data_IF_310905182570
#
_entry.id   IF_310905182570
#
_cell.length_a   1.000
_cell.length_b   1.000
_cell.length_c   1.000
_cell.angle_alpha   90.00
_cell.angle_beta   90.00
_cell.angle_gamma   90.00
#
_symmetry.space_group_name_H-M   'P 1'
#
loop_
_entity.id
_entity.type
_entity.pdbx_description
1 polymer ?
#
# COMPACT_ATOMS: atom_id res chain seq x y z
N UNK A 1 23.63 1.19 22.08
CA UNK A 1 22.41 0.24 21.60
C UNK A 1 21.58 0.21 21.72
N UNK A 2 21.10 -0.22 20.62
CA UNK A 2 19.17 -0.10 20.59
C UNK A 2 18.54 -0.48 21.85
N UNK A 3 17.38 0.06 22.21
CA UNK A 3 17.03 -0.15 23.34
C UNK A 3 15.83 -1.76 22.59
N UNK A 4 15.69 -2.65 24.08
CA UNK A 4 14.59 -3.88 24.04
C UNK A 4 13.47 -3.13 23.39
N UNK A 5 12.72 -3.83 22.85
CA UNK A 5 11.22 -3.32 22.75
C UNK A 5 10.72 -3.79 23.63
N UNK A 6 9.38 -2.85 23.97
CA UNK A 6 8.41 -3.49 25.32
C UNK A 6 7.76 -4.24 24.64
N UNK A 7 7.02 -4.86 25.99
CA UNK A 7 5.48 -6.01 25.27
C UNK A 7 4.82 -4.77 24.84
N UNK A 8 4.36 -5.86 23.55
CA UNK A 8 3.41 -6.21 22.66
C UNK A 8 2.17 -6.29 23.16
N UNK A 9 1.96 -7.43 24.42
CA UNK A 9 0.34 -7.47 25.20
C UNK A 9 -0.02 -6.30 25.48
N UNK A 10 -1.83 -6.39 25.17
CA UNK A 10 -2.29 -5.10 25.56
C UNK A 10 -2.21 -3.51 25.29
N UNK A 11 -1.53 -3.19 23.61
CA UNK A 11 -1.00 -2.54 23.17
C UNK A 11 -2.57 -1.91 22.17
N UNK A 12 -3.00 -0.79 21.82
CA UNK A 12 -3.93 -0.61 21.43
C UNK A 12 -3.33 -0.68 19.64
N UNK A 13 -3.96 -1.78 18.81
CA UNK A 13 -3.45 -1.72 17.50
C UNK A 13 -4.59 -0.88 16.36
N UNK A 14 -4.13 -0.51 15.57
CA UNK A 14 -4.43 0.37 14.54
C UNK A 14 -4.59 -0.16 13.00
N UNK A 15 -5.72 -0.41 12.46
CA UNK A 15 -5.08 -1.18 11.24
C UNK A 15 -5.40 -0.41 9.81
N UNK A 16 -4.84 -0.35 9.18
CA UNK A 16 -4.55 1.24 8.13
C UNK A 16 -3.97 0.11 6.59
N UNK A 17 -5.57 0.39 5.76
CA UNK A 17 -5.58 -0.70 4.66
C UNK A 17 -5.06 0.76 3.52
N UNK A 18 -4.31 0.36 2.66
CA UNK A 18 -3.97 1.14 1.18
C UNK A 18 -4.30 0.54 0.22
N UNK A 19 -5.43 1.49 -0.37
CA UNK A 19 -5.65 0.83 -1.98
C UNK A 19 -5.61 2.32 -3.12
N UNK A 20 -5.49 1.67 -3.97
CA UNK A 20 -5.98 2.59 -5.34
C UNK A 20 -7.39 2.17 -6.07
N UNK A 21 -8.22 3.19 -6.58
CA UNK A 21 -9.03 3.05 -7.75
C UNK A 21 -8.67 2.00 -8.33
N UNK A 22 -9.57 0.10 -8.58
CA UNK A 22 -8.97 -0.35 -9.49
C UNK A 22 -9.25 -0.32 -10.77
N UNK A 23 -10.01 0.58 -11.32
CA UNK A 23 -10.02 1.26 -12.80
C UNK A 23 -8.43 1.74 -13.40
N UNK A 24 -8.42 2.86 -12.08
CA UNK A 24 -7.40 3.75 -12.62
C UNK A 24 -6.01 2.94 -12.70
N UNK A 25 -5.94 1.87 -11.56
CA UNK A 25 -4.67 0.78 -11.51
C UNK A 25 -4.60 0.00 -12.83
N UNK A 26 -5.50 -0.80 -13.22
CA UNK A 26 -5.88 -1.49 -14.12
C UNK A 26 -5.40 -0.63 -15.86
N UNK A 27 -6.79 0.38 -15.60
CA UNK A 27 -6.02 1.41 -17.00
C UNK A 27 -4.65 2.03 -16.67
N UNK A 28 -3.79 2.31 -15.87
CA UNK A 28 -2.38 2.24 -15.97
C UNK A 28 -1.64 1.54 -16.00
N UNK A 29 -1.82 -0.02 -15.78
CA UNK A 29 -1.05 -1.10 -16.18
C UNK A 29 -1.03 -1.49 -17.91
N UNK A 30 -2.26 -1.56 -18.17
CA UNK A 30 -2.86 -1.28 -19.48
C UNK A 30 -1.75 -0.34 -20.88
N UNK A 31 -1.66 0.75 -20.06
CA UNK A 31 -1.21 1.71 -20.90
C UNK A 31 0.14 1.68 -20.79
N UNK A 32 0.96 1.28 -19.52
CA UNK A 32 2.61 0.57 -19.42
C UNK A 32 2.71 0.01 -19.92
N UNK A 33 1.71 -1.19 -20.03
CA UNK A 33 2.20 -1.98 -21.24
C UNK A 33 1.79 -2.13 -22.67
N UNK A 34 0.97 -0.99 -23.03
CA UNK A 34 1.08 -1.01 -23.95
C UNK A 34 2.21 0.30 -24.62
N UNK A 35 2.68 0.56 -23.99
CA UNK A 35 3.96 1.77 -24.35
C UNK A 35 5.24 1.00 -24.15
N UNK A 36 5.38 0.05 -23.19
CA UNK A 36 6.66 -0.32 -22.68
C UNK A 36 6.99 -1.96 -22.88
N UNK A 37 5.51 -2.56 -22.89
CA UNK A 37 5.90 -4.15 -23.31
C UNK A 37 5.82 -4.64 -22.10
N UNK A 38 6.79 -5.64 -22.33
CA UNK A 38 7.22 -6.39 -21.30
C UNK A 38 8.01 -5.84 -20.32
N UNK A 39 8.72 -4.90 -20.71
CA UNK A 39 9.30 -4.35 -19.53
C UNK A 39 8.97 -3.21 -18.87
N UNK A 40 7.42 -3.08 -19.08
CA UNK A 40 6.34 -2.21 -17.86
C UNK A 40 6.48 -2.86 -16.44
N UNK A 41 6.69 -4.55 -16.53
CA UNK A 41 7.11 -5.26 -15.86
C UNK A 41 8.23 -5.82 -14.78
N UNK A 42 9.28 -5.10 -15.47
CA UNK A 42 10.56 -5.35 -14.81
C UNK A 42 10.57 -4.93 -13.55
N UNK A 43 11.37 -5.78 -12.61
CA UNK A 43 11.14 -5.54 -11.19
C UNK A 43 10.39 -5.37 -10.48
N UNK A 44 8.60 -5.80 -11.31
CA UNK A 44 7.23 -6.40 -10.11
C UNK A 44 8.44 -7.93 -9.87
N UNK A 45 8.39 -8.18 -8.29
CA UNK A 45 8.34 -9.50 -8.00
C UNK A 45 7.93 -10.19 -8.45
N UNK A 46 7.62 -11.21 -9.15
CA UNK A 46 7.12 -12.59 -9.11
C UNK A 46 6.77 -13.24 -8.14
N UNK A 47 7.81 -13.80 -7.25
CA UNK A 47 7.11 -13.89 -5.84
C UNK A 47 6.06 -13.68 -5.31
N UNK A 48 5.59 -12.10 -5.27
CA UNK A 48 4.55 -11.99 -4.80
C UNK A 48 3.39 -11.93 -5.69
N UNK A 49 3.33 -11.86 -7.01
CA UNK A 49 2.15 -12.46 -8.34
C UNK A 49 1.31 -13.79 -7.99
N UNK A 50 2.45 -14.84 -6.79
CA UNK A 50 2.06 -16.27 -7.10
C UNK A 50 1.07 -16.19 -5.76
N UNK A 51 1.41 -15.36 -5.15
CA UNK A 51 0.73 -15.60 -3.38
C UNK A 51 -0.66 -14.88 -3.84
N UNK A 52 -0.96 -14.06 -5.00
CA UNK A 52 -2.15 -13.33 -4.68
C UNK A 52 -3.29 -14.92 -6.23
N UNK A 53 -2.65 -15.52 -6.85
CA UNK A 53 -2.99 -16.96 -7.59
C UNK A 53 -3.18 -18.07 -6.81
N UNK A 54 -2.44 -18.52 -5.65
CA UNK A 54 -3.29 -19.81 -4.27
C UNK A 54 -4.22 -19.04 -3.54
N UNK A 55 -5.24 -18.36 -4.33
CA UNK A 55 -7.10 -18.07 -3.65
C UNK A 55 -7.54 -19.38 -4.60
N UNK A 56 -7.22 -20.05 -5.79
CA UNK A 56 -7.51 -20.75 -6.68
C UNK A 56 -6.83 -22.09 -6.86
N UNK A 57 -7.83 -22.86 -6.15
CA UNK A 57 -7.11 -24.49 -6.84
C UNK A 57 -8.27 -24.69 -7.46
N UNK A 58 -7.11 -24.91 -8.66
CA UNK A 58 -7.34 -25.07 -10.05
C UNK A 58 -6.07 -26.42 -10.29
N UNK A 59 -6.37 -27.80 -10.30
CA UNK A 59 -5.58 -28.70 -10.32
C UNK A 59 -5.11 -28.60 -11.74
N UNK A 60 -3.59 -28.54 -11.89
CA UNK A 60 -3.21 -29.00 -12.83
C UNK A 60 -2.65 -30.19 -13.30
N UNK A 61 -4.01 -30.22 -14.54
CA UNK A 61 -3.55 -31.67 -15.49
C UNK A 61 -3.36 -30.98 -16.55
N UNK A 62 -2.31 -31.75 -17.14
CA UNK A 62 -1.15 -31.50 -18.17
C UNK A 62 -1.74 -31.00 -19.40
N UNK A 63 -1.67 -29.58 -19.47
CA UNK A 63 -1.65 -28.28 -21.05
C UNK A 63 -0.41 -28.64 -22.04
N UNK A 64 -1.03 -29.44 -23.09
CA UNK A 64 -0.38 -29.56 -24.31
C UNK A 64 0.16 -28.52 -24.79
N UNK A 65 1.03 -27.97 -25.22
CA UNK A 65 1.19 -26.03 -26.07
C UNK A 65 1.78 -26.69 -27.02
N UNK A 66 1.51 -27.34 -27.94
CA UNK A 66 1.51 -27.44 -29.40
C UNK A 66 0.72 -27.32 -30.41
N UNK A 67 -0.56 -26.30 -30.01
CA UNK A 67 -1.11 -25.96 -31.10
C UNK A 67 -1.85 -24.88 -30.99
N UNK A 68 -1.46 -23.68 -30.26
CA UNK A 68 -2.38 -22.32 -30.14
C UNK A 68 -2.55 -21.14 -31.38
N UNK A 69 -3.65 -21.47 -32.20
CA UNK A 69 -3.93 -20.35 -33.32
C UNK A 69 -4.35 -18.76 -32.79
N UNK A 70 -3.34 -18.27 -33.06
CA UNK A 70 -3.17 -17.11 -32.53
C UNK A 70 -4.05 -15.91 -33.74
N UNK A 71 -4.33 -16.57 -34.95
CA UNK A 71 -4.46 -15.59 -35.94
C UNK A 71 -6.24 -14.98 -36.01
N UNK A 72 -6.58 -15.30 -34.59
CA UNK A 72 -8.45 -14.69 -34.71
C UNK A 72 -8.23 -13.46 -33.46
N UNK A 73 -7.06 -13.35 -32.87
CA UNK A 73 -7.57 -12.24 -31.96
C UNK A 73 -6.96 -10.96 -32.72
N UNK A 74 -8.21 -9.85 -32.55
CA UNK A 74 -8.59 -8.86 -33.02
C UNK A 74 -8.38 -8.57 -31.80
N UNK A 75 -6.84 -7.72 -31.36
CA UNK A 75 -6.68 -6.46 -30.73
C UNK A 75 -7.16 -4.80 -30.59
N UNK A 76 -7.36 -4.89 -32.15
CA UNK A 76 -8.74 -3.50 -32.11
C UNK A 76 -9.85 -3.24 -31.62
N UNK A 77 -10.68 -4.18 -30.98
CA UNK A 77 -11.95 -3.62 -30.40
C UNK A 77 -12.20 -3.56 -28.38
N UNK A 78 -11.00 -3.23 -28.24
CA UNK A 78 -11.13 -3.14 -26.77
C UNK A 78 -10.72 -1.27 -27.07
N UNK A 79 -10.65 -0.61 -28.13
CA UNK A 79 -10.56 0.74 -27.97
C UNK A 79 -11.62 1.88 -27.68
N UNK A 80 -12.96 1.21 -27.54
CA UNK A 80 -14.25 2.13 -27.87
C UNK A 80 -15.40 1.48 -26.42
N UNK A 81 -14.20 1.51 -25.23
CA UNK A 81 -14.96 1.32 -23.87
C UNK A 81 -15.35 3.02 -23.77
N UNK A 82 -16.52 3.42 -23.94
CA UNK A 82 -17.07 5.14 -23.74
C UNK A 82 -17.21 5.04 -21.97
N UNK A 83 -16.37 5.01 -21.33
CA UNK A 83 -16.36 5.37 -19.96
C UNK A 83 -16.18 6.95 -19.87
N UNK A 84 -17.70 7.20 -20.57
CA UNK A 84 -17.73 8.50 -20.24
C UNK A 84 -18.41 9.50 -19.14
N UNK A 85 -17.63 8.60 -18.04
CA UNK A 85 -17.83 9.51 -16.26
C UNK A 85 -16.21 10.15 -16.56
N UNK A 86 -16.06 11.30 -16.37
CA UNK A 86 -15.20 12.37 -15.34
C UNK A 86 -14.37 10.88 -14.44
N UNK A 87 -13.16 10.70 -14.49
CA UNK A 87 -11.90 10.15 -13.91
C UNK A 87 -11.59 11.31 -12.63
N UNK A 88 -11.80 10.84 -11.42
CA UNK A 88 -10.96 11.72 -10.31
C UNK A 88 -10.06 11.02 -10.08
N UNK A 89 -9.21 11.75 -10.74
CA UNK A 89 -7.72 11.59 -10.61
C UNK A 89 -7.07 12.17 -9.09
N UNK A 90 -7.30 12.95 -8.71
CA UNK A 90 -7.17 13.64 -7.22
C UNK A 90 -7.77 13.28 -6.35
N UNK A 91 -8.61 12.24 -6.14
CA UNK A 91 -9.03 11.15 -5.25
C UNK A 91 -9.07 10.06 -5.12
N UNK A 92 -8.31 9.22 -6.24
CA UNK A 92 -8.12 7.98 -6.86
C UNK A 92 -7.45 6.87 -5.68
N UNK A 93 -6.94 7.30 -4.59
CA UNK A 93 -5.92 6.73 -3.70
C UNK A 93 -6.56 6.67 -2.33
N UNK A 94 -6.50 5.73 -1.37
CA UNK A 94 -7.52 5.76 -0.27
C UNK A 94 -6.40 5.19 0.75
N UNK A 95 -6.85 5.45 2.33
CA UNK A 95 -6.52 4.71 3.24
C UNK A 95 -7.78 4.66 4.42
N UNK A 96 -8.15 3.31 4.14
CA UNK A 96 -9.44 2.77 5.26
C UNK A 96 -10.66 3.05 4.23
N UNK A 97 -10.56 3.21 3.04
CA UNK A 97 -11.35 3.28 2.10
C UNK A 97 -11.69 4.63 2.01
N UNK A 98 -11.05 6.00 2.43
CA UNK A 98 -11.47 7.01 2.90
C UNK A 98 -9.92 8.23 1.63
N UNK A 99 -10.17 8.77 1.35
CA UNK A 99 -9.29 9.86 0.79
C UNK A 99 -9.39 10.67 1.75
N UNK A 100 -8.20 11.58 1.46
CA UNK A 100 -7.58 12.56 2.80
C UNK A 100 -8.30 13.83 2.74
N UNK A 101 -9.20 13.93 4.20
CA UNK A 101 -9.77 15.08 4.54
C UNK A 101 -8.89 15.39 5.55
N UNK A 102 -8.52 16.74 4.89
CA UNK A 102 -7.89 18.23 5.81
C UNK A 102 -8.50 18.78 7.10
N UNK A 103 -10.10 18.47 7.15
CA UNK A 103 -10.53 18.82 7.96
C UNK A 103 -10.91 18.25 9.23
N UNK A 104 -10.66 16.75 8.75
CA UNK A 104 -11.25 15.22 9.48
C UNK A 104 -10.36 14.49 10.03
N UNK A 105 -9.45 14.56 11.45
CA UNK A 105 -8.57 13.24 11.23
C UNK A 105 -9.63 12.55 11.51
N UNK A 106 -8.47 11.02 11.21
CA UNK A 106 -9.58 9.82 11.13
C UNK A 106 -9.52 9.49 12.88
N UNK A 107 -8.23 9.51 13.31
CA UNK A 107 -8.46 8.87 15.02
C UNK A 107 -7.85 10.04 15.81
N UNK A 108 -7.32 9.65 16.92
CA UNK A 108 -6.66 9.98 17.60
C UNK A 108 -6.30 9.17 18.87
N UNK A 109 -4.41 9.07 18.58
CA UNK A 109 -2.83 8.49 19.32
C UNK A 109 -3.18 8.74 20.75
N UNK A 110 -2.79 7.71 21.07
CA UNK A 110 -2.28 8.07 22.92
C UNK A 110 -0.93 8.69 23.19
N UNK A 111 -0.86 9.97 23.36
CA UNK A 111 0.49 10.90 23.76
C UNK A 111 1.37 9.80 24.82
N UNK A 112 2.48 9.72 24.56
CA UNK A 112 3.32 8.41 25.34
C UNK A 112 3.27 7.06 26.01
N UNK A 113 2.00 6.78 24.89
CA UNK A 113 1.71 5.46 24.72
C UNK A 113 2.51 4.86 23.54
N UNK A 114 3.27 3.70 23.69
CA UNK A 114 2.71 2.43 22.38
C UNK A 114 2.12 1.86 22.03
N UNK A 115 1.65 2.39 20.58
CA UNK A 115 0.77 1.57 19.72
C UNK A 115 1.50 0.75 19.00
N UNK A 116 0.67 -0.50 18.39
CA UNK A 116 0.90 -1.23 17.08
C UNK A 116 0.45 -0.77 16.03
N UNK A 117 1.13 -0.49 15.10
CA UNK A 117 0.28 0.33 13.57
C UNK A 117 0.57 -0.78 12.70
N UNK A 118 -0.76 -1.63 12.14
CA UNK A 118 -0.52 -2.40 11.14
C UNK A 118 -1.08 -2.05 9.59
N UNK A 119 -0.05 -2.26 8.67
CA UNK A 119 -0.28 -1.19 7.13
C UNK A 119 -0.37 -2.09 6.42
N UNK A 120 -1.51 -2.44 5.60
CA UNK A 120 -1.63 -3.42 4.24
C UNK A 120 -1.51 -2.65 3.17
N UNK A 121 -1.04 -3.16 2.16
CA UNK A 121 -1.16 -2.77 0.91
C UNK A 121 -1.42 -4.07 0.39
N UNK A 122 -2.33 -5.15 0.76
CA UNK A 122 -2.90 -6.12 -0.12
C UNK A 122 -4.57 -5.68 -0.64
N UNK A 123 -4.32 -5.84 -2.01
CA UNK A 123 -4.76 -5.43 -3.10
C UNK A 123 -4.38 -4.50 -4.09
N UNK A 124 -3.24 -4.02 -4.20
CA UNK A 124 -2.80 -3.48 -5.32
C UNK A 124 -1.00 -4.51 -5.01
N UNK A 125 -0.07 -3.97 -6.03
CA UNK A 125 1.34 -4.40 -6.21
C UNK A 125 2.27 -3.21 -6.14
N UNK A 126 1.44 -1.99 -5.55
CA UNK A 126 2.66 -0.67 -6.02
C UNK A 126 3.49 -0.73 -4.58
N UNK A 127 4.84 0.03 -4.90
CA UNK A 127 5.37 -0.04 -3.87
C UNK A 127 4.77 1.72 -2.97
N UNK A 128 4.36 1.52 -1.84
CA UNK A 128 4.20 2.05 -0.77
C UNK A 128 5.14 2.46 0.42
N UNK A 129 5.93 3.01 0.66
CA UNK A 129 6.83 3.73 1.50
C UNK A 129 5.58 4.44 2.46
N UNK A 130 5.39 3.89 3.57
CA UNK A 130 4.46 4.52 4.35
C UNK A 130 5.36 5.36 5.32
N UNK A 131 4.74 6.60 5.54
CA UNK A 131 5.85 7.35 6.51
C UNK A 131 4.90 8.13 7.27
N UNK A 132 5.53 8.26 8.80
CA UNK A 132 4.09 8.82 9.99
C UNK A 132 4.94 9.81 10.07
N UNK A 133 4.70 10.82 10.63
CA UNK A 133 4.60 12.29 11.56
C UNK A 133 5.50 12.01 12.98
N UNK A 134 5.91 13.03 13.15
CA UNK A 134 5.72 12.81 14.46
C UNK A 134 6.58 11.99 15.66
N UNK A 135 7.66 11.17 15.03
CA UNK A 135 7.58 10.05 15.83
C UNK A 135 8.89 9.34 14.85
N UNK A 136 9.54 8.60 15.52
CA UNK A 136 10.55 7.57 15.08
C UNK A 136 10.15 6.52 15.57
N UNK A 137 9.88 5.48 14.49
CA UNK A 137 9.35 3.88 15.40
C UNK A 137 10.26 2.94 14.91
N UNK A 138 9.77 1.45 15.72
CA UNK A 138 10.42 0.50 15.90
C UNK A 138 9.72 -0.38 14.79
N UNK A 139 10.78 -1.11 13.71
CA UNK A 139 9.48 -1.84 12.94
C UNK A 139 9.60 -3.25 13.17
N UNK A 140 8.36 -3.86 13.89
CA UNK A 140 8.11 -5.18 13.69
C UNK A 140 8.03 -6.48 12.71
N UNK A 141 7.41 -5.97 11.66
CA UNK A 141 7.63 -6.75 10.75
C UNK A 141 7.76 -5.38 9.68
N UNK A 142 8.36 -6.09 8.08
CA UNK A 142 8.14 -4.76 6.78
C UNK A 142 8.06 -6.12 5.87
N UNK A 143 6.43 -5.75 5.50
CA UNK A 143 6.00 -6.38 3.99
C UNK A 143 5.88 -7.86 4.34
N UNK A 144 5.79 -8.28 5.28
CA UNK A 144 5.17 -10.16 5.82
C UNK A 144 6.77 -10.65 6.24
N UNK A 145 7.72 -10.18 6.57
CA UNK A 145 9.19 -10.28 7.16
C UNK A 145 9.46 -10.20 8.35
N UNK A 146 10.90 -10.33 8.68
CA UNK A 146 11.29 -9.67 9.78
C UNK A 146 12.10 -8.74 8.91
N UNK A 147 12.51 -7.05 9.66
CA UNK A 147 12.93 -6.03 9.48
C UNK A 147 14.42 -6.90 9.03
N UNK A 148 15.56 -6.35 8.17
CA UNK A 148 17.19 -6.45 7.64
C UNK A 148 17.74 -5.89 8.95
N UNK A 149 18.86 -6.31 9.37
CA UNK A 149 19.58 -5.97 10.44
C UNK A 149 19.83 -4.43 10.48
N UNK A 150 19.94 -3.75 9.23
CA UNK A 150 20.48 -2.37 9.24
C UNK A 150 19.25 -1.77 9.31
N UNK A 151 17.77 -2.15 9.36
CA UNK A 151 16.62 -1.69 9.01
C UNK A 151 16.01 -1.48 10.71
N UNK A 152 16.24 -2.47 11.71
CA UNK A 152 16.23 -2.77 13.23
C UNK A 152 15.65 -1.67 13.92
N UNK A 153 16.86 -0.49 13.50
CA UNK A 153 16.74 1.09 14.40
C UNK A 153 15.57 1.60 14.34
N UNK A 154 16.09 2.59 14.50
CA UNK A 154 14.79 3.77 14.44
C UNK A 154 14.74 4.67 12.94
N UNK A 155 13.19 4.18 12.49
CA UNK A 155 12.33 4.52 11.54
C UNK A 155 11.50 5.80 11.25
N UNK A 156 10.90 6.17 10.12
CA UNK A 156 10.46 7.22 10.30
C UNK A 156 9.44 6.46 8.98
N UNK A 157 10.38 5.75 8.09
CA UNK A 157 9.29 5.09 6.83
C UNK A 157 9.32 3.23 6.78
N UNK A 158 8.20 2.99 6.21
CA UNK A 158 8.10 1.24 6.52
C UNK A 158 8.04 0.89 4.97
N UNK A 159 8.51 -0.18 4.43
CA UNK A 159 7.93 -0.66 3.46
C UNK A 159 6.75 -1.36 3.03
N UNK A 160 5.46 -0.98 2.72
CA UNK A 160 4.16 -1.72 2.39
C UNK A 160 4.42 -1.93 0.74
N UNK A 161 4.16 -3.40 0.27
CA UNK A 161 4.07 -4.05 -1.15
C UNK A 161 3.64 -5.02 -1.48
N UNK A 162 2.07 -5.17 -1.85
CA UNK A 162 1.70 -6.32 -1.94
C UNK A 162 1.20 -7.32 -0.74
N UNK A 163 1.89 -6.88 0.45
CA UNK A 163 1.50 -7.15 1.77
C UNK A 163 1.33 -6.56 3.20
N UNK A 164 1.93 -6.92 4.00
CA UNK A 164 1.34 -6.18 5.24
C UNK A 164 2.60 -5.69 6.15
N UNK A 165 2.65 -4.62 6.61
CA UNK A 165 3.74 -4.35 7.69
C UNK A 165 3.00 -4.09 8.80
N UNK A 166 3.96 -3.49 10.37
CA UNK A 166 3.46 -3.61 11.62
C UNK A 166 4.70 -2.59 12.45
N UNK A 167 4.35 -1.73 13.04
CA UNK A 167 5.55 -0.67 13.33
C UNK A 167 5.23 -0.30 15.00
N UNK A 168 5.90 -0.53 15.78
CA UNK A 168 5.63 0.20 16.97
C UNK A 168 5.93 1.89 17.24
N UNK A 169 4.79 2.47 17.16
CA UNK A 169 4.81 3.80 16.99
C UNK A 169 4.73 4.21 18.49
N UNK A 170 5.31 5.51 18.89
CA UNK A 170 4.90 6.27 20.28
C UNK A 170 5.06 7.97 20.13
N UNK A 171 4.45 8.63 20.60
CA UNK A 171 4.07 9.74 19.99
C UNK A 171 4.59 10.91 21.39
N UNK A 172 5.71 11.65 21.69
CA UNK A 172 5.89 12.90 22.67
C UNK A 172 5.46 13.58 22.72
N UNK A 173 4.67 14.22 21.17
CA UNK A 173 4.17 15.78 21.32
C UNK A 173 2.71 15.89 20.98
N UNK A 174 1.77 16.46 21.44
CA UNK A 174 0.64 16.88 20.99
C UNK A 174 0.50 17.47 19.62
N UNK A 175 -0.71 17.11 19.24
CA UNK A 175 -0.73 17.45 17.82
C UNK A 175 -2.29 17.76 17.96
N UNK A 176 -3.14 18.39 18.02
CA UNK A 176 -4.38 19.45 17.83
C UNK A 176 -4.68 19.25 16.58
N UNK A 177 -6.58 19.18 16.21
CA UNK A 177 -6.94 18.98 15.63
C UNK A 177 -6.50 20.29 13.76
N UNK A 178 -6.10 21.33 14.24
CA UNK A 178 -5.72 22.38 13.50
C UNK A 178 -4.28 22.44 12.54
N UNK A 179 -3.62 21.20 13.68
CA UNK A 179 -1.90 20.97 13.50
C UNK A 179 -1.59 19.76 13.22
N UNK A 180 -2.84 18.65 12.89
CA UNK A 180 -2.79 17.05 13.01
C UNK A 180 -1.58 16.62 12.48
N UNK A 181 -1.14 15.42 12.78
CA UNK A 181 -0.05 14.94 12.23
C UNK A 181 -0.43 13.69 11.01
N UNK A 182 0.40 13.68 10.34
CA UNK A 182 0.11 13.08 8.54
C UNK A 182 0.70 11.66 9.08
N UNK A 183 -0.33 10.63 8.29
CA UNK A 183 0.38 9.01 7.82
C UNK A 183 -0.07 8.72 6.26
N UNK A 184 1.06 8.42 6.30
CA UNK A 184 1.13 8.64 4.32
C UNK A 184 1.76 7.69 3.54
N UNK A 185 1.57 7.34 2.58
CA UNK A 185 2.26 7.20 1.28
C UNK A 185 3.76 7.94 1.19
N UNK A 186 4.75 8.12 1.01
CA UNK A 186 5.63 8.46 0.48
C UNK A 186 6.33 8.62 -1.01
N UNK A 187 5.01 7.66 -1.39
CA UNK A 187 4.98 8.10 -3.64
C UNK A 187 4.18 9.32 -3.42
N UNK A 188 4.83 10.23 -3.94
CA UNK A 188 4.02 11.93 -3.24
C UNK A 188 2.81 11.59 -4.61
N UNK A 189 2.92 11.29 -5.58
CA UNK A 189 1.78 11.46 -6.14
C UNK A 189 0.74 10.15 -5.59
N UNK A 190 0.79 8.96 -4.67
CA UNK A 190 -0.37 8.66 -4.41
C UNK A 190 -0.60 9.66 -2.91
N UNK A 191 0.32 10.28 -2.39
CA UNK A 191 -0.03 11.29 -1.37
C UNK A 191 -0.82 12.12 -1.88
N UNK A 192 -0.64 12.87 -3.03
CA UNK A 192 -1.15 14.34 -3.52
C UNK A 192 -2.96 13.87 -4.07
N UNK A 193 -3.06 12.27 -4.62
CA UNK A 193 -4.10 12.21 -4.96
C UNK A 193 -4.74 11.36 -3.75
N UNK A 194 -4.46 11.21 -2.66
CA UNK A 194 -5.55 11.22 -1.26
C UNK A 194 -4.80 9.97 -0.74
N UNK A 195 -3.89 8.90 -0.73
CA UNK A 195 -3.30 8.15 0.15
C UNK A 195 -2.42 8.81 1.44
N UNK A 196 -3.27 10.03 2.28
CA UNK A 196 -2.86 10.39 3.51
C UNK A 196 -4.06 10.20 4.37
N UNK A 197 -3.63 10.52 5.71
CA UNK A 197 -4.75 10.51 6.83
C UNK A 197 -4.14 11.91 8.08
N UNK A 198 -5.37 12.47 8.64
CA UNK A 198 -4.42 13.05 9.71
C UNK A 198 -5.05 12.58 10.91
N UNK A 199 -3.90 12.55 11.75
CA UNK A 199 -4.36 12.04 13.27
C UNK A 199 -3.88 12.97 14.55
N UNK A 200 -5.04 13.38 15.44
CA UNK A 200 -4.28 14.01 16.65
C UNK A 200 -3.56 13.31 17.42
N UNK A 201 -3.13 13.80 18.37
CA UNK A 201 -2.20 13.40 19.45
C UNK A 201 -2.13 13.67 20.60
#
# INVERSE_FOLDING_TARGET
TMPALPSLEGLTVRNLKLSMDPRLDMMGMQMLMKKYGAQAMSGMDHDSMNAHMQGGNMGHGEMDHGNMDHSGMNHGAMGNMNHGGKFDFHNANFINGQVFDMNKPMFAAQKGRHERWVISGVGDMMLHPFHIHGTQFRILSENGKAPAAHRTGWKDTVRVEGGISEVLVKFDHDAPKEHAYMAHCHLLEHEDTGMMLGFTV
#
